data_IF_016369797249
#
_entry.id   IF_016369797249
#
_cell.length_a   1.000
_cell.length_b   1.000
_cell.length_c   1.000
_cell.angle_alpha   90.00
_cell.angle_beta   90.00
_cell.angle_gamma   90.00
#
_symmetry.space_group_name_H-M   'P 1'
#
loop_
_entity.id
_entity.type
_entity.pdbx_description
1 polymer ?
#
# COMPACT_ATOMS: atom_id res chain seq x y z
N UNK A 1 5.50 6.97 3.80
CA UNK A 1 6.44 8.30 4.21
C UNK A 1 8.03 7.52 5.07
N UNK A 2 8.90 7.86 4.68
CA UNK A 2 9.82 7.27 5.80
C UNK A 2 10.01 8.03 6.71
N UNK A 3 10.04 7.40 8.22
CA UNK A 3 10.12 7.98 9.22
C UNK A 3 10.99 8.88 9.12
N UNK A 4 12.30 8.64 9.23
CA UNK A 4 12.80 9.93 9.11
C UNK A 4 12.44 11.25 8.40
N UNK A 5 12.02 11.37 7.20
CA UNK A 5 11.44 11.97 6.80
C UNK A 5 10.23 13.33 7.64
N UNK A 6 9.21 12.17 8.46
CA UNK A 6 8.39 12.89 8.32
C UNK A 6 8.58 13.66 10.62
N UNK A 7 9.75 13.80 10.93
CA UNK A 7 10.25 14.38 11.90
C UNK A 7 9.25 13.77 13.18
N UNK A 8 8.78 14.64 14.12
CA UNK A 8 7.59 14.47 15.43
C UNK A 8 6.45 13.93 14.77
N UNK A 9 6.40 14.00 13.58
CA UNK A 9 4.53 14.07 13.41
C UNK A 9 4.55 12.72 13.24
N UNK A 10 3.78 11.69 14.38
CA UNK A 10 3.21 10.66 13.92
C UNK A 10 1.92 10.37 12.80
N UNK A 11 2.66 9.57 11.85
CA UNK A 11 1.60 9.45 10.89
C UNK A 11 0.52 8.47 11.24
N UNK A 12 -0.45 8.60 10.36
CA UNK A 12 -1.69 7.47 10.53
C UNK A 12 -1.39 6.32 10.36
N UNK A 13 -0.83 5.94 9.44
CA UNK A 13 -0.86 4.81 8.59
C UNK A 13 0.96 4.34 9.12
N UNK A 14 1.28 3.24 9.47
CA UNK A 14 2.76 2.16 9.40
C UNK A 14 2.47 1.36 7.79
N UNK A 15 3.26 1.21 7.32
CA UNK A 15 3.67 0.10 6.16
C UNK A 15 4.78 -0.93 6.66
N UNK A 16 4.98 -2.02 6.86
CA UNK A 16 6.06 -2.74 7.04
C UNK A 16 6.42 -3.63 5.67
N UNK A 17 7.14 -3.16 4.82
CA UNK A 17 7.21 -4.01 3.64
C UNK A 17 8.92 -3.72 2.95
N UNK A 18 9.20 -4.85 1.83
CA UNK A 18 10.59 -4.49 1.41
C UNK A 18 11.18 -3.09 1.07
N UNK A 19 11.92 -2.75 0.99
CA UNK A 19 12.20 -1.39 0.39
C UNK A 19 12.35 -0.91 -0.73
N UNK A 20 12.29 -2.06 -1.94
CA UNK A 20 11.15 -2.05 -3.14
C UNK A 20 9.84 -2.00 -3.49
N UNK A 21 9.40 -1.74 -2.64
CA UNK A 21 7.54 -0.86 -2.21
C UNK A 21 7.72 0.64 -1.33
N UNK A 22 7.12 1.03 -2.49
CA UNK A 22 6.92 2.52 -2.50
C UNK A 22 5.15 2.96 -1.80
N UNK A 23 5.02 3.32 -0.83
CA UNK A 23 4.33 3.48 -0.11
C UNK A 23 3.83 4.98 -0.04
N UNK A 24 2.25 5.80 -0.18
CA UNK A 24 1.77 6.56 -0.17
C UNK A 24 0.63 6.68 0.34
N UNK A 25 -0.07 7.53 1.19
CA UNK A 25 -1.13 7.14 2.15
C UNK A 25 -1.84 8.98 2.03
N UNK A 26 -3.04 8.54 1.43
CA UNK A 26 -4.43 9.77 1.23
C UNK A 26 -5.79 9.70 1.74
N UNK A 27 -5.68 11.04 2.11
CA UNK A 27 -6.79 11.00 2.76
C UNK A 27 -8.07 11.78 1.90
N UNK A 28 -9.49 11.02 1.71
CA UNK A 28 -10.31 11.68 0.55
C UNK A 28 -11.23 11.70 1.33
N UNK A 29 -12.19 12.84 0.81
CA UNK A 29 -13.67 12.76 1.69
C UNK A 29 -14.27 12.55 0.06
N UNK A 30 -15.88 12.00 0.26
CA UNK A 30 -16.09 11.20 -0.43
C UNK A 30 -17.82 11.61 -0.24
N UNK A 31 -18.65 11.20 -0.82
CA UNK A 31 -19.60 11.81 -0.49
C UNK A 31 -21.09 10.94 0.29
N UNK A 32 -20.15 9.56 0.56
CA UNK A 32 -20.95 8.50 1.74
C UNK A 32 -19.51 8.84 3.17
N UNK A 33 -18.92 9.60 3.29
CA UNK A 33 -17.97 10.24 4.36
C UNK A 33 -16.49 10.30 3.89
N UNK A 34 -15.87 9.90 4.88
CA UNK A 34 -14.19 9.82 4.74
C UNK A 34 -13.49 8.61 4.53
N UNK A 35 -12.54 8.49 3.53
CA UNK A 35 -11.87 7.25 3.10
C UNK A 35 -9.73 7.61 3.87
N UNK A 36 -9.55 6.65 4.10
CA UNK A 36 -8.31 6.54 4.26
C UNK A 36 -7.75 5.83 3.20
N UNK A 37 -6.39 6.25 1.80
CA UNK A 37 -5.85 4.98 1.10
C UNK A 37 -4.60 5.28 1.08
N UNK A 38 -4.13 3.82 1.08
CA UNK A 38 -2.57 3.39 1.17
C UNK A 38 -2.11 2.83 -0.29
N UNK A 39 -1.83 3.58 -1.06
CA UNK A 39 -1.36 2.84 -2.34
C UNK A 39 -0.06 2.26 -2.14
N UNK A 40 0.41 1.38 -2.41
CA UNK A 40 1.17 0.24 -2.75
C UNK A 40 1.81 0.30 -3.99
N UNK A 41 3.10 0.90 -4.28
CA UNK A 41 3.76 0.09 -5.78
C UNK A 41 4.60 -0.53 -5.57
N UNK A 42 5.01 -1.63 -6.28
CA UNK A 42 6.05 -2.10 -6.65
C UNK A 42 7.22 -1.88 -7.83
N UNK A 43 8.58 -1.69 -7.16
CA UNK A 43 9.52 -0.80 -7.73
C UNK A 43 10.68 -2.28 -8.32
N UNK A 44 9.94 -3.07 -8.17
CA UNK A 44 11.18 -3.88 -8.54
C UNK A 44 11.37 -3.83 -10.29
N UNK A 45 12.28 -3.81 -10.94
CA UNK A 45 11.97 -3.58 -12.08
C UNK A 45 13.63 -4.91 -12.47
N UNK A 46 13.04 -5.77 -13.34
CA UNK A 46 14.18 -6.64 -14.03
C UNK A 46 14.42 -6.35 -15.59
N UNK A 47 15.51 -5.24 -15.66
CA UNK A 47 16.12 -4.45 -17.36
C UNK A 47 17.02 -6.24 -17.50
N UNK A 48 16.75 -6.77 -16.97
CA UNK A 48 17.72 -8.29 -17.60
C UNK A 48 17.47 -8.56 -18.50
N UNK A 49 18.92 -8.49 -19.82
CA UNK A 49 19.00 -8.84 -21.12
C UNK A 49 18.66 -8.05 -22.32
N UNK A 50 18.22 -6.86 -22.03
CA UNK A 50 17.37 -6.50 -23.36
C UNK A 50 18.43 -6.23 -24.15
N UNK A 51 17.92 -6.08 -25.95
CA UNK A 51 19.07 -6.04 -26.68
C UNK A 51 19.19 -3.83 -26.80
N UNK A 52 19.97 -4.14 -27.99
CA UNK A 52 20.52 -2.33 -28.19
C UNK A 52 19.41 -1.34 -28.06
N UNK A 53 19.91 -0.37 -27.80
CA UNK A 53 19.01 0.24 -27.55
C UNK A 53 17.92 1.06 -29.04
N UNK A 54 18.65 0.55 -30.07
CA UNK A 54 18.01 1.07 -31.34
C UNK A 54 16.85 -0.34 -31.87
N UNK A 55 17.03 -1.44 -30.77
CA UNK A 55 16.05 -2.39 -31.08
C UNK A 55 14.97 -2.88 -29.99
N UNK A 56 14.53 -1.39 -29.57
CA UNK A 56 13.89 -1.51 -28.56
C UNK A 56 11.91 -2.44 -28.43
N UNK A 57 12.29 -3.76 -27.89
CA UNK A 57 11.19 -3.89 -27.55
C UNK A 57 10.15 -3.62 -26.84
N UNK A 58 9.06 -3.46 -27.01
CA UNK A 58 8.16 -3.04 -25.69
C UNK A 58 8.54 -3.83 -24.30
N UNK A 59 9.11 -2.90 -23.30
CA UNK A 59 9.03 -3.30 -22.03
C UNK A 59 8.15 -4.51 -21.92
N UNK A 60 8.27 -5.67 -21.72
CA UNK A 60 7.33 -6.68 -21.04
C UNK A 60 7.46 -6.47 -19.56
N UNK A 61 6.39 -6.31 -19.12
CA UNK A 61 6.31 -6.02 -17.42
C UNK A 61 6.09 -7.02 -16.72
N UNK A 62 6.92 -7.66 -16.78
CA UNK A 62 7.45 -8.69 -15.46
C UNK A 62 7.95 -8.27 -14.11
N UNK A 63 6.65 -8.55 -13.42
CA UNK A 63 6.98 -8.51 -11.84
C UNK A 63 6.85 -9.27 -11.04
N UNK A 64 7.99 -9.46 -9.80
CA UNK A 64 8.31 -10.33 -8.98
C UNK A 64 7.07 -10.06 -7.92
N UNK A 65 6.09 -10.66 -7.65
CA UNK A 65 5.27 -10.37 -6.50
C UNK A 65 5.52 -10.30 -5.33
N UNK A 66 4.99 -9.23 -4.41
CA UNK A 66 5.48 -9.17 -3.04
C UNK A 66 4.02 -9.58 -2.53
N UNK A 67 5.07 -10.23 -1.22
CA UNK A 67 3.43 -10.71 -0.43
C UNK A 67 3.98 -10.52 1.42
N UNK A 68 2.44 -10.82 1.82
CA UNK A 68 2.78 -10.15 3.44
C UNK A 68 3.10 -8.81 3.81
N UNK A 69 2.92 -8.05 2.72
CA UNK A 69 3.07 -6.66 3.49
C UNK A 69 1.70 -6.24 4.22
N UNK A 70 2.43 -5.56 5.73
CA UNK A 70 1.71 -5.69 7.19
C UNK A 70 1.40 -4.20 6.61
N UNK A 71 0.39 -3.26 7.22
CA UNK A 71 -0.56 -2.10 7.11
C UNK A 71 -1.11 -2.19 8.43
N UNK A 72 -0.29 -1.28 9.05
CA UNK A 72 -1.00 -0.91 10.27
C UNK A 72 -1.84 0.47 10.35
N UNK A 73 -3.31 0.59 10.87
CA UNK A 73 -3.60 2.09 11.03
C UNK A 73 -3.49 2.57 12.23
N UNK A 74 -2.58 3.53 12.81
CA UNK A 74 -2.70 3.90 13.84
C UNK A 74 -3.94 4.19 15.21
N UNK A 75 -3.99 3.91 16.39
CA UNK A 75 -4.81 4.11 17.52
C UNK A 75 -5.28 5.89 16.86
N UNK A 76 -6.58 5.77 17.30
CA UNK A 76 -7.35 7.10 17.33
C UNK A 76 -7.89 7.47 15.93
N UNK A 77 -7.35 6.59 14.60
CA UNK A 77 -8.03 6.24 13.31
C UNK A 77 -9.36 5.64 13.59
N UNK A 78 -10.82 5.58 13.63
CA UNK A 78 -11.76 4.90 13.25
C UNK A 78 -12.01 4.32 12.06
N UNK A 79 -11.61 3.22 12.21
CA UNK A 79 -11.34 2.45 11.02
C UNK A 79 -12.85 1.32 10.63
N UNK A 80 -13.77 1.77 10.21
CA UNK A 80 -15.10 0.59 9.74
C UNK A 80 -14.60 -0.28 9.08
N UNK A 81 -13.98 -0.38 7.64
CA UNK A 81 -14.03 -1.55 7.06
C UNK A 81 -12.47 -1.11 6.33
N UNK A 82 -11.77 -2.29 5.79
CA UNK A 82 -10.93 -2.29 5.20
C UNK A 82 -10.72 -2.92 3.72
N UNK A 83 -10.62 -2.52 2.22
CA UNK A 83 -10.58 -3.53 1.34
C UNK A 83 -9.57 -3.23 0.26
N UNK A 84 -9.18 -4.39 0.07
CA UNK A 84 -7.86 -4.12 -1.23
C UNK A 84 -8.89 -3.88 -2.33
N UNK A 85 -7.80 -2.88 -3.32
CA UNK A 85 -8.42 -2.72 -4.86
C UNK A 85 -7.14 -2.88 -5.47
N UNK A 86 -7.23 -3.50 -7.12
CA UNK A 86 -8.95 -3.29 -7.25
C UNK A 86 -9.80 -4.12 -7.20
N UNK A 87 -9.23 -5.32 -6.87
CA UNK A 87 -10.33 -6.40 -6.82
C UNK A 87 -11.52 -6.42 -5.33
N UNK A 88 -11.44 -5.60 -4.59
CA UNK A 88 -12.67 -5.00 -3.91
C UNK A 88 -12.48 -6.16 -2.81
N UNK A 89 -11.58 -6.78 -2.29
CA UNK A 89 -11.37 -7.69 -1.55
C UNK A 89 -11.49 -7.14 -0.10
N UNK A 90 -12.31 -8.19 0.79
CA UNK A 90 -12.17 -7.24 1.83
C UNK A 90 -11.43 -8.23 3.13
N UNK A 91 -10.15 -7.28 3.79
CA UNK A 91 -9.58 -7.51 4.32
C UNK A 91 -9.43 -7.74 5.89
N UNK A 92 -9.17 -8.97 6.17
CA UNK A 92 -9.11 -9.38 7.58
C UNK A 92 -8.84 -8.35 8.71
N UNK A 93 -9.13 -8.07 9.45
CA UNK A 93 -8.04 -6.89 10.40
C UNK A 93 -8.10 -7.10 11.84
N UNK A 94 -7.03 -7.42 12.65
CA UNK A 94 -6.39 -7.88 13.57
C UNK A 94 -6.31 -6.36 14.58
N UNK A 95 -6.47 -6.34 15.97
CA UNK A 95 -6.03 -5.61 16.49
C UNK A 95 -4.87 -5.96 17.52
N UNK A 96 -4.12 -4.58 17.23
CA UNK A 96 -2.60 -4.77 17.68
C UNK A 96 -2.47 -3.70 18.58
N UNK A 97 -1.33 -3.59 19.55
CA UNK A 97 -1.39 -2.92 20.73
C UNK A 97 -0.77 -1.24 19.82
N UNK A 98 -0.51 -1.09 18.15
CA UNK A 98 0.29 -0.13 17.63
C UNK A 98 -1.23 0.38 17.22
N UNK A 99 -2.22 -0.17 17.08
CA UNK A 99 -3.22 -0.06 15.93
C UNK A 99 -4.09 -0.78 15.37
N UNK A 100 -5.03 -1.07 14.06
CA UNK A 100 -5.57 -2.11 13.37
C UNK A 100 -4.44 -2.56 12.49
N UNK A 101 -4.23 -3.61 12.57
CA UNK A 101 -3.68 -4.14 11.12
C UNK A 101 -4.69 -5.29 10.18
N UNK A 102 -3.73 -4.57 9.24
CA UNK A 102 -4.07 -5.91 7.97
C UNK A 102 -2.84 -6.35 7.28
N UNK A 103 -3.01 -7.21 6.43
CA UNK A 103 -1.79 -8.01 5.40
C UNK A 103 -2.79 -7.97 4.26
N UNK A 104 -1.72 -7.26 3.27
CA UNK A 104 -1.75 -7.55 1.83
C UNK A 104 -1.41 -8.52 1.62
N UNK A 105 -2.25 -9.72 0.54
CA UNK A 105 -1.37 -11.14 0.47
C UNK A 105 -0.78 -11.12 -0.97
N UNK A 106 -0.44 -10.22 -1.61
CA UNK A 106 0.05 -9.95 -2.95
C UNK A 106 -0.12 -8.83 -3.48
N UNK A 107 0.87 -8.37 -3.89
CA UNK A 107 0.90 -7.07 -4.29
C UNK A 107 1.74 -7.36 -5.96
N UNK A 108 1.45 -7.45 -6.85
CA UNK A 108 2.30 -7.19 -8.43
C UNK A 108 2.78 -5.54 -8.75
N UNK A 109 1.86 -4.73 -9.29
CA UNK A 109 2.65 -3.48 -9.94
C UNK A 109 2.10 -2.52 -8.77
N UNK A 110 0.92 -2.41 -9.04
CA UNK A 110 -0.22 -1.35 -7.69
C UNK A 110 -1.03 -1.86 -7.03
N UNK A 111 -1.52 -1.71 -5.94
CA UNK A 111 -2.32 -1.71 -5.19
C UNK A 111 -2.72 -0.80 -4.10
N UNK A 112 -4.14 -0.80 -3.65
CA UNK A 112 -4.72 0.28 -2.55
C UNK A 112 -5.33 -0.63 -1.82
N UNK A 113 -4.61 -0.33 -0.81
CA UNK A 113 -5.95 -0.77 0.45
C UNK A 113 -6.76 0.44 1.18
N UNK A 114 -7.80 0.56 0.94
CA UNK A 114 -8.94 1.43 1.28
C UNK A 114 -9.47 1.30 2.68
N UNK A 115 -9.23 2.09 3.42
CA UNK A 115 -9.68 1.81 4.77
C UNK A 115 -11.27 2.89 5.17
N UNK A 116 -12.38 2.78 4.95
CA UNK A 116 -13.46 3.66 5.21
C UNK A 116 -13.24 3.83 6.85
N UNK A 117 -13.39 5.19 6.97
CA UNK A 117 -13.53 5.68 8.21
C UNK A 117 -14.64 6.01 9.03
N UNK A 118 -15.08 5.51 10.23
CA UNK A 118 -16.01 6.20 10.90
C UNK A 118 -16.38 7.44 10.89
N UNK A 119 -17.61 8.21 11.48
CA UNK A 119 -17.98 9.27 11.87
C UNK A 119 -17.72 9.11 13.55
#
# INVERSE_FOLDING_TARGET
AIEWAAGSIVQPVRVTAPMCVHSNTMRQTTASGERLIVHLFNNVNTTGGHAFPNDDVPLREETIPIHTIKVVFRNGTAIKSVKLQPEGTVLETTQTPDGLAVTVPRLDVHAMVVAELGR
#
